data_IF_868601459230
#
_entry.id   IF_868601459230
#
_cell.length_a   1.000
_cell.length_b   1.000
_cell.length_c   1.000
_cell.angle_alpha   90.00
_cell.angle_beta   90.00
_cell.angle_gamma   90.00
#
_symmetry.space_group_name_H-M   'P 1'
#
loop_
_entity.id
_entity.type
_entity.pdbx_description
1 polymer ?
#
# COMPACT_ATOMS: atom_id res chain seq x y z
N UNK A 1 -11.61 -13.41 8.89
CA UNK A 1 -12.02 -12.32 8.19
C UNK A 1 -11.04 -12.08 7.73
N UNK A 2 -10.89 -11.43 6.33
CA UNK A 2 -9.62 -11.33 5.51
C UNK A 2 -9.62 -9.70 5.60
N UNK A 3 -8.25 -9.67 5.34
CA UNK A 3 -7.56 -8.04 5.11
C UNK A 3 -7.88 -7.67 4.13
N UNK A 4 -7.85 -6.35 4.28
CA UNK A 4 -8.33 -5.53 2.44
C UNK A 4 -7.36 -5.72 2.36
N UNK A 5 -5.57 -5.44 2.80
CA UNK A 5 -4.76 -5.62 1.80
C UNK A 5 -4.19 -6.69 2.01
N UNK A 6 -3.42 -7.79 0.53
CA UNK A 6 -2.54 -8.37 0.69
C UNK A 6 -1.22 -8.10 -0.39
N UNK A 7 -0.21 -9.20 -0.37
CA UNK A 7 0.86 -8.73 -0.84
C UNK A 7 0.79 -10.32 -1.66
N UNK A 8 1.80 -10.11 -2.98
CA UNK A 8 1.80 -11.40 -4.21
C UNK A 8 2.46 -10.85 -4.90
N UNK A 9 3.13 -11.55 -5.64
CA UNK A 9 4.39 -11.60 -6.63
C UNK A 9 3.50 -11.15 -7.88
N UNK A 10 4.44 -9.78 -8.92
CA UNK A 10 3.79 -9.11 -9.64
C UNK A 10 4.68 -9.30 -11.18
N UNK A 11 4.32 -10.19 -12.21
CA UNK A 11 4.76 -10.08 -13.45
C UNK A 11 5.57 -8.82 -13.92
N UNK A 12 5.38 -7.95 -13.36
CA UNK A 12 5.90 -6.68 -13.86
C UNK A 12 7.04 -5.89 -12.61
N UNK A 13 6.40 -6.08 -11.45
CA UNK A 13 7.54 -5.37 -10.02
C UNK A 13 8.44 -5.80 -9.26
N UNK A 14 7.88 -7.78 -9.58
CA UNK A 14 8.26 -8.78 -8.82
C UNK A 14 7.44 -8.57 -7.69
N UNK A 15 7.22 -7.89 -6.63
CA UNK A 15 6.16 -7.84 -5.23
C UNK A 15 5.30 -6.69 -5.62
N UNK A 16 4.07 -6.69 -5.28
CA UNK A 16 2.72 -5.61 -5.01
C UNK A 16 1.71 -5.84 -4.53
N UNK A 17 1.70 -4.94 -3.29
CA UNK A 17 0.43 -4.91 -2.77
C UNK A 17 -0.60 -4.27 -2.92
N UNK A 18 -1.75 -5.30 -2.89
CA UNK A 18 -3.11 -5.88 -3.60
C UNK A 18 -4.01 -4.76 -3.12
N UNK A 19 -5.32 -3.66 -2.99
CA UNK A 19 -6.08 -3.36 -2.24
C UNK A 19 -7.17 -4.55 -2.71
N UNK A 20 -8.23 -5.49 -2.12
CA UNK A 20 -9.10 -6.03 -2.13
C UNK A 20 -10.56 -5.36 -2.68
N UNK A 21 -10.36 -3.92 -2.24
CA UNK A 21 -11.71 -2.98 -2.81
C UNK A 21 -11.73 -2.97 -4.12
N UNK A 22 -10.58 -2.86 -4.59
CA UNK A 22 -10.47 -2.28 -5.75
C UNK A 22 -9.94 -3.31 -6.74
N UNK A 23 -9.55 -4.37 -6.42
CA UNK A 23 -8.87 -5.31 -7.04
C UNK A 23 -7.74 -5.27 -7.77
N UNK A 24 -6.95 -4.08 -7.39
CA UNK A 24 -5.88 -3.12 -8.28
C UNK A 24 -5.06 -3.18 -7.10
N UNK A 25 -3.24 -3.12 -7.45
CA UNK A 25 -2.37 -2.53 -6.44
C UNK A 25 -2.62 -1.25 -5.49
N UNK A 26 -2.34 -1.23 -4.69
CA UNK A 26 -3.16 -0.01 -4.14
C UNK A 26 -2.43 1.17 -3.66
N UNK A 27 -2.45 1.78 -4.92
CA UNK A 27 -2.26 3.31 -5.27
C UNK A 27 -3.16 4.18 -4.43
N UNK A 28 -4.53 3.71 -4.51
CA UNK A 28 -5.21 5.07 -4.11
C UNK A 28 -4.85 4.57 -2.53
N UNK A 29 -5.07 3.41 -1.39
CA UNK A 29 -4.79 3.55 -0.46
C UNK A 29 -3.12 3.70 0.13
N UNK A 30 -2.57 4.08 -0.78
CA UNK A 30 -1.22 4.57 -0.21
C UNK A 30 -1.07 6.24 -0.04
N UNK A 31 -1.97 6.51 -0.96
CA UNK A 31 -2.01 8.06 -1.10
C UNK A 31 -2.89 8.26 0.17
N UNK A 32 -3.94 7.65 0.64
CA UNK A 32 -5.11 7.92 1.97
C UNK A 32 -4.94 8.19 2.83
N UNK A 33 -3.91 6.54 2.94
CA UNK A 33 -4.03 5.84 3.97
C UNK A 33 -2.17 6.38 4.90
N UNK A 34 -1.50 6.47 4.17
CA UNK A 34 -0.23 6.90 4.34
C UNK A 34 0.70 8.25 4.25
N UNK A 35 1.75 8.51 4.72
CA UNK A 35 2.22 9.96 4.59
C UNK A 35 2.84 9.89 3.94
N UNK A 36 3.14 10.90 2.92
CA UNK A 36 3.70 10.71 1.33
C UNK A 36 5.43 10.41 1.63
N UNK A 37 6.04 10.18 0.29
CA UNK A 37 7.85 9.80 0.47
C UNK A 37 7.96 11.34 0.37
N UNK A 38 7.21 11.95 -0.09
CA UNK A 38 8.17 13.49 -0.93
C UNK A 38 6.53 14.20 -0.72
N UNK A 39 6.94 15.36 -0.21
CA UNK A 39 6.01 16.58 -0.01
C UNK A 39 6.52 17.40 -0.12
N UNK A 40 6.05 18.51 -1.34
CA UNK A 40 7.20 20.13 -1.59
C UNK A 40 6.68 20.85 -2.77
N UNK A 41 7.11 21.66 -3.45
CA UNK A 41 7.08 22.75 -3.47
C UNK A 41 7.03 21.99 -5.19
N UNK A 42 7.19 21.45 -5.63
CA UNK A 42 6.96 20.72 -6.88
C UNK A 42 5.77 19.45 -7.23
N UNK A 43 4.95 19.35 -6.53
CA UNK A 43 4.20 18.35 -5.55
C UNK A 43 4.73 17.25 -4.63
N UNK A 44 3.42 15.75 -4.72
CA UNK A 44 3.50 15.28 -3.78
C UNK A 44 4.00 13.39 -4.49
N UNK A 45 4.71 12.80 -4.02
CA UNK A 45 4.75 11.47 -3.99
C UNK A 45 4.35 10.34 -3.37
N UNK A 46 3.65 9.50 -3.67
CA UNK A 46 3.10 8.69 -3.06
C UNK A 46 3.63 7.39 -2.58
N UNK A 47 3.79 6.68 -1.50
CA UNK A 47 4.38 5.49 -1.14
C UNK A 47 3.70 4.45 -2.45
N UNK A 48 5.16 3.96 -3.14
CA UNK A 48 4.51 2.87 -4.03
C UNK A 48 3.87 1.77 -3.68
N UNK A 49 2.97 1.31 -4.34
CA UNK A 49 2.68 -0.57 -4.06
C UNK A 49 3.52 -1.43 -4.51
N UNK A 50 4.16 -1.26 -5.22
CA UNK A 50 5.05 -1.94 -5.74
C UNK A 50 6.66 -1.99 -5.41
N UNK A 51 7.04 -3.35 -4.67
CA UNK A 51 7.93 -3.48 -4.11
C UNK A 51 9.03 -4.36 -5.06
N UNK A 52 10.27 -4.54 -4.57
CA UNK A 52 11.58 -5.13 -5.43
C UNK A 52 11.44 -6.55 -4.43
N UNK A 53 11.27 -6.53 -2.82
CA UNK A 53 11.28 -7.82 -2.35
C UNK A 53 10.15 -8.15 -1.54
N UNK A 54 9.70 -9.58 -0.94
CA UNK A 54 8.98 -9.76 -0.56
C UNK A 54 8.94 -9.15 0.62
N UNK A 55 9.71 -9.06 1.52
CA UNK A 55 10.10 -8.15 2.86
C UNK A 55 9.56 -7.33 2.58
N UNK A 56 9.90 -6.45 1.00
CA UNK A 56 9.33 -4.84 1.19
C UNK A 56 7.65 -4.69 1.51
N UNK A 57 7.03 -6.11 0.57
CA UNK A 57 5.47 -5.62 0.52
C UNK A 57 4.91 -6.23 1.27
N UNK A 58 5.76 -7.30 2.13
CA UNK A 58 4.93 -7.41 3.63
C UNK A 58 4.92 -6.54 4.26
N UNK A 59 5.90 -6.05 4.62
CA UNK A 59 5.95 -4.45 5.84
C UNK A 59 4.79 -3.52 5.38
N UNK A 60 4.95 -3.58 3.76
CA UNK A 60 3.99 -2.18 3.33
C UNK A 60 2.34 -2.61 3.45
N UNK A 61 2.15 -4.18 3.46
CA UNK A 61 1.29 -4.49 3.88
C UNK A 61 0.59 -4.47 5.22
N UNK A 62 1.46 -4.52 5.97
CA UNK A 62 1.12 -4.59 7.12
C UNK A 62 0.96 -3.01 7.48
N UNK A 63 1.73 -2.03 7.33
CA UNK A 63 1.17 -1.06 7.53
C UNK A 63 -0.32 -0.64 6.98
N UNK A 64 -0.63 -0.98 5.49
CA UNK A 64 -1.70 -0.95 4.76
C UNK A 64 -3.24 -1.06 5.91
N UNK A 65 -2.85 -2.14 6.16
CA UNK A 65 -3.59 -2.80 7.25
C UNK A 65 -4.14 -2.33 8.88
N UNK A 66 -2.63 -1.80 9.22
CA UNK A 66 -3.08 -0.86 10.39
C UNK A 66 -3.62 -0.05 9.74
N UNK A 67 -3.07 0.90 9.11
CA UNK A 67 -3.61 2.47 8.96
C UNK A 67 -5.39 2.15 8.80
N UNK A 68 -5.42 1.19 7.98
CA UNK A 68 -6.89 1.03 7.60
C UNK A 68 -7.63 0.61 9.15
N UNK A 69 -7.14 -0.15 9.54
CA UNK A 69 -8.11 -0.95 11.26
C UNK A 69 -8.00 0.62 11.91
N UNK A 70 -7.16 1.65 12.10
CA UNK A 70 -7.55 2.62 12.75
C UNK A 70 -8.17 3.80 12.44
N UNK A 71 -8.40 4.00 10.99
CA UNK A 71 -9.53 4.79 10.70
C UNK A 71 -11.01 4.19 10.91
N UNK A 72 -10.78 2.91 10.54
CA UNK A 72 -12.36 2.25 10.37
C UNK A 72 -12.58 1.90 11.60
N UNK A 73 -11.90 1.97 13.35
CA UNK A 73 -12.39 2.51 14.25
C UNK A 73 -12.79 3.67 15.45
N UNK A 74 -12.34 4.51 14.56
CA UNK A 74 -13.14 6.42 14.89
C UNK A 74 -14.27 6.19 14.60
#
# INVERSE_FOLDING_TARGET
>A
MERRFYYTRSIIYGWAVYDRQTNQPAWDACAELLPPVYEGKYGKITVDPCCETEYQAMRLCMKLNRANKEVTMK
#
